data_IF_268828551893
#
_entry.id   IF_268828551893
#
_cell.length_a   1.000
_cell.length_b   1.000
_cell.length_c   1.000
_cell.angle_alpha   90.00
_cell.angle_beta   90.00
_cell.angle_gamma   90.00
#
_symmetry.space_group_name_H-M   'P 1'
#
loop_
_entity.id
_entity.type
_entity.pdbx_description
1 polymer ?
#
# COMPACT_ATOMS: atom_id res chain seq x y z
N UNK A 1 -4.09 15.54 23.05
CA UNK A 1 -5.17 16.26 22.36
C UNK A 1 -6.28 15.33 22.90
N UNK A 2 -7.65 16.04 23.00
CA UNK A 2 -8.57 15.34 22.91
C UNK A 2 -9.81 15.31 22.19
N UNK A 3 -10.17 14.00 22.01
CA UNK A 3 -10.57 13.37 20.66
C UNK A 3 -12.32 12.67 21.10
N UNK A 4 -13.59 13.41 20.63
CA UNK A 4 -14.68 13.28 20.31
C UNK A 4 -14.97 11.48 19.79
N UNK A 5 -15.81 10.97 19.95
CA UNK A 5 -16.49 9.58 19.64
C UNK A 5 -16.84 10.51 17.86
N UNK A 6 -17.26 11.50 17.80
CA UNK A 6 -17.86 12.14 16.46
C UNK A 6 -16.92 12.79 15.60
N UNK A 7 -15.64 13.40 16.22
CA UNK A 7 -14.64 13.19 15.37
C UNK A 7 -13.99 11.84 14.97
N UNK A 8 -13.87 10.80 16.17
CA UNK A 8 -13.38 9.73 15.28
C UNK A 8 -14.23 8.80 14.50
N UNK A 9 -15.46 8.66 14.41
CA UNK A 9 -16.37 8.55 13.28
C UNK A 9 -15.90 9.11 12.29
N UNK A 10 -16.01 10.34 12.06
CA UNK A 10 -15.30 11.01 10.48
C UNK A 10 -13.88 10.73 10.13
N UNK A 11 -12.93 10.27 11.04
CA UNK A 11 -11.38 9.86 10.90
C UNK A 11 -12.05 8.49 10.36
N UNK A 12 -12.93 7.66 10.87
CA UNK A 12 -12.67 6.29 10.64
C UNK A 12 -13.66 5.80 9.08
N UNK A 13 -14.07 7.23 8.26
CA UNK A 13 -15.00 7.10 7.51
C UNK A 13 -14.53 6.83 6.22
N UNK A 14 -14.49 5.84 5.27
CA UNK A 14 -14.09 5.70 3.88
C UNK A 14 -14.11 6.44 3.14
N UNK A 15 -13.55 6.34 2.03
CA UNK A 15 -13.42 7.48 0.80
C UNK A 15 -15.24 7.20 0.56
N UNK A 16 -15.37 8.47 -0.09
CA UNK A 16 -16.52 8.99 -0.94
C UNK A 16 -16.71 8.45 -2.23
N UNK A 17 -18.52 8.54 -2.86
CA UNK A 17 -18.05 7.72 -4.05
C UNK A 17 -17.60 8.66 -5.21
N UNK A 18 -17.18 10.16 -4.78
CA UNK A 18 -16.47 10.99 -5.68
C UNK A 18 -15.26 10.64 -5.96
N UNK A 19 -14.50 10.59 -4.97
CA UNK A 19 -12.92 9.99 -4.22
C UNK A 19 -13.21 8.40 -5.25
N UNK A 20 -13.83 7.54 -4.85
CA UNK A 20 -13.54 6.07 -5.31
C UNK A 20 -13.59 6.38 -7.26
N UNK A 21 -14.86 6.76 -7.38
CA UNK A 21 -14.53 7.53 -9.05
C UNK A 21 -13.57 8.07 -9.48
N UNK A 22 -12.90 9.20 -8.69
CA UNK A 22 -11.17 10.00 -9.29
C UNK A 22 -10.48 8.60 -9.00
N UNK A 23 -10.86 7.46 -8.31
CA UNK A 23 -9.54 6.39 -8.24
C UNK A 23 -9.54 6.15 -9.58
N UNK A 24 -10.95 5.44 -9.84
CA UNK A 24 -11.13 4.71 -11.00
C UNK A 24 -10.38 5.24 -12.41
N UNK A 25 -11.14 7.07 -12.04
CA UNK A 25 -10.31 7.37 -13.55
C UNK A 25 -9.02 7.59 -13.65
N UNK A 26 -8.30 7.73 -12.06
CA UNK A 26 -6.82 7.96 -12.42
C UNK A 26 -6.42 6.32 -13.14
N UNK A 27 -6.48 5.05 -12.97
CA UNK A 27 -6.26 3.96 -13.16
C UNK A 27 -6.57 3.67 -14.92
N UNK A 28 -7.71 4.28 -14.68
CA UNK A 28 -8.33 4.15 -16.97
C UNK A 28 -7.67 5.15 -17.47
N UNK A 29 -7.13 6.41 -17.02
CA UNK A 29 -6.50 7.71 -17.53
C UNK A 29 -4.86 6.54 -17.64
N UNK A 30 -4.11 6.10 -16.70
CA UNK A 30 -2.53 5.67 -16.93
C UNK A 30 -2.75 4.34 -18.19
N UNK A 31 -3.91 3.40 -17.81
CA UNK A 31 -4.43 1.97 -19.13
C UNK A 31 -4.16 3.11 -20.20
N UNK A 32 -5.22 4.41 -20.61
CA UNK A 32 -5.12 4.56 -21.98
C UNK A 32 -3.99 5.17 -22.40
N UNK A 33 -2.88 5.70 -21.78
CA UNK A 33 -1.33 6.39 -21.78
C UNK A 33 -0.91 5.09 -22.15
N UNK A 34 -0.90 3.74 -21.99
CA UNK A 34 -0.34 2.72 -22.69
C UNK A 34 -0.82 2.43 -23.74
N UNK A 35 -1.96 2.49 -24.33
CA UNK A 35 -2.23 2.27 -25.67
C UNK A 35 -1.16 3.21 -26.66
N UNK A 36 -0.87 3.88 -26.01
CA UNK A 36 0.21 4.09 -27.31
C UNK A 36 1.66 3.41 -27.40
N UNK A 37 1.93 2.61 -26.73
CA UNK A 37 3.11 1.25 -26.55
C UNK A 37 2.33 0.42 -27.55
N UNK A 38 1.23 0.98 -27.65
CA UNK A 38 0.63 -0.68 -28.47
C UNK A 38 -0.04 -1.61 -27.51
N UNK A 39 -0.54 -1.02 -26.36
CA UNK A 39 -0.90 -2.10 -24.99
C UNK A 39 -3.01 -2.14 -25.80
N UNK A 40 -3.33 -3.28 -25.58
CA UNK A 40 -4.71 -3.29 -25.94
C UNK A 40 -5.14 -3.95 -24.64
N UNK A 41 -6.77 -3.97 -23.84
CA UNK A 41 -7.04 -4.80 -23.11
C UNK A 41 -7.44 -6.34 -23.40
N UNK A 42 -7.15 -7.22 -22.60
CA UNK A 42 -7.22 -8.41 -22.47
C UNK A 42 -8.28 -9.01 -23.10
N UNK A 43 -9.15 -8.69 -21.99
CA UNK A 43 -10.96 -9.24 -22.40
C UNK A 43 -11.74 -7.72 -21.61
N UNK A 44 -10.98 -7.41 -20.94
CA UNK A 44 -12.84 -6.25 -19.99
C UNK A 44 -12.00 -4.94 -19.20
N UNK A 45 -12.21 -3.96 -19.66
CA UNK A 45 -11.90 -2.54 -18.80
C UNK A 45 -11.78 -2.68 -17.37
N UNK A 46 -11.28 -1.87 -16.90
CA UNK A 46 -11.20 -1.75 -16.01
C UNK A 46 -11.88 -1.95 -15.07
N UNK A 47 -11.77 -2.87 -13.95
CA UNK A 47 -12.80 -3.49 -12.63
C UNK A 47 -12.27 -3.84 -11.68
N UNK A 48 -12.87 -4.29 -11.01
CA UNK A 48 -12.38 -4.49 -9.29
C UNK A 48 -11.98 -6.01 -8.97
N UNK A 49 -11.10 -6.37 -9.44
CA UNK A 49 -10.39 -7.51 -8.32
C UNK A 49 -10.93 -8.07 -7.32
N UNK A 50 -11.52 -7.56 -6.62
CA UNK A 50 -12.35 -8.27 -5.15
C UNK A 50 -13.36 -7.34 -4.58
N UNK A 51 -14.21 -7.53 -4.48
CA UNK A 51 -15.27 -7.08 -3.34
C UNK A 51 -14.74 -6.97 -2.43
N UNK A 52 -15.63 -5.68 -1.47
CA UNK A 52 -15.24 -4.69 -0.49
C UNK A 52 -13.69 -4.28 -0.26
N UNK A 53 -13.30 -3.91 -1.54
CA UNK A 53 -12.44 -2.90 -2.03
C UNK A 53 -12.05 -1.94 -2.77
N UNK A 54 -11.06 -1.55 -2.83
CA UNK A 54 -11.26 -0.49 -4.41
C UNK A 54 -9.88 -0.82 -4.78
N UNK A 55 -9.59 -2.38 -5.21
CA UNK A 55 -8.70 -2.82 -5.98
C UNK A 55 -9.03 -2.78 -7.53
N UNK A 56 -8.80 -1.60 -8.23
CA UNK A 56 -9.09 -1.96 -9.68
C UNK A 56 -7.95 -2.27 -10.09
N UNK A 57 -8.35 -3.18 -11.57
CA UNK A 57 -7.56 -3.29 -12.19
C UNK A 57 -7.78 -3.85 -13.71
N UNK A 58 -6.83 -3.63 -14.42
CA UNK A 58 -6.67 -3.93 -15.91
C UNK A 58 -5.57 -4.55 -16.19
N UNK A 59 -5.82 -5.88 -17.04
CA UNK A 59 -4.79 -6.78 -17.82
C UNK A 59 -5.02 -6.02 -19.27
N UNK A 60 -3.56 -5.93 -19.91
CA UNK A 60 -3.30 -5.66 -21.29
C UNK A 60 -2.02 -6.52 -22.15
N UNK A 61 -2.38 -6.58 -23.09
CA UNK A 61 -1.48 -7.02 -24.09
C UNK A 61 -0.88 -6.60 -25.61
N UNK A 62 0.56 -6.42 -25.46
CA UNK A 62 0.92 -5.43 -26.87
C UNK A 62 0.41 -6.30 -27.81
N UNK A 63 0.19 -5.67 -29.10
CA UNK A 63 -0.61 -6.52 -30.26
C UNK A 63 0.93 -6.35 -31.22
N UNK A 64 2.10 -5.94 -30.96
CA UNK A 64 3.16 -6.04 -31.86
C UNK A 64 4.34 -7.17 -31.12
N UNK A 65 3.54 -7.20 -29.92
CA UNK A 65 5.28 -8.66 -29.41
C UNK A 65 3.95 -9.71 -27.99
N UNK A 66 4.85 -10.13 -27.09
CA UNK A 66 4.39 -11.34 -26.71
C UNK A 66 4.19 -10.14 -25.15
N UNK A 67 4.35 -9.08 -25.08
CA UNK A 67 4.33 -8.74 -23.95
C UNK A 67 2.63 -8.33 -23.20
N UNK A 68 2.72 -8.63 -21.96
CA UNK A 68 1.47 -8.29 -20.91
C UNK A 68 1.64 -7.42 -20.15
N UNK A 69 1.26 -6.50 -19.84
CA UNK A 69 0.88 -5.73 -18.56
C UNK A 69 -0.17 -5.89 -17.44
N UNK A 70 0.00 -5.92 -16.55
CA UNK A 70 -1.17 -6.07 -16.21
C UNK A 70 -1.12 -4.23 -14.48
N UNK A 71 -2.01 -4.01 -14.99
CA UNK A 71 -2.13 -2.68 -14.33
C UNK A 71 -3.24 -2.78 -13.08
N UNK A 72 -2.66 -1.87 -11.85
CA UNK A 72 -3.29 -2.47 -11.16
C UNK A 72 -3.50 -1.02 -9.69
N UNK A 73 -4.65 -0.68 -9.32
CA UNK A 73 -4.09 0.12 -7.80
C UNK A 73 -3.84 -0.93 -6.45
N UNK A 74 -3.11 -0.42 -5.54
CA UNK A 74 -2.11 -0.83 -4.84
C UNK A 74 -2.17 -0.61 -3.41
N UNK A 75 -1.52 -0.92 -2.30
CA UNK A 75 -1.49 0.18 -1.19
C UNK A 75 -3.02 0.36 -0.34
N UNK A 76 -3.07 1.76 -0.07
CA UNK A 76 -4.39 1.89 1.17
C UNK A 76 -5.28 2.50 0.39
N UNK A 77 -5.69 2.70 -0.88
CA UNK A 77 -6.46 2.47 -1.62
C UNK A 77 -7.17 1.48 -1.82
N UNK A 78 -6.40 0.45 -2.21
CA UNK A 78 -6.86 -1.39 -2.84
C UNK A 78 -7.84 -2.13 -1.18
N UNK A 79 -6.82 -1.37 -0.10
CA UNK A 79 -7.29 -2.16 0.80
C UNK A 79 -8.32 -1.06 2.08
N UNK A 80 -8.54 -0.33 0.66
CA UNK A 80 -9.68 0.88 1.65
C UNK A 80 -9.77 1.38 3.33
N UNK A 81 -8.03 1.54 3.14
CA UNK A 81 -7.54 1.84 4.34
C UNK A 81 -6.77 3.54 4.33
N UNK A 82 -7.03 4.44 3.09
CA UNK A 82 -6.70 5.97 2.81
C UNK A 82 -7.19 6.59 3.62
N UNK A 83 -6.81 7.83 3.89
CA UNK A 83 -7.35 8.65 4.30
C UNK A 83 -7.76 9.74 3.80
N UNK A 84 -9.11 10.36 4.04
CA UNK A 84 -9.47 11.54 2.79
C UNK A 84 -8.97 12.58 2.93
N UNK A 85 -9.03 13.09 1.18
CA UNK A 85 -7.97 13.81 0.96
C UNK A 85 -6.64 13.91 0.79
N UNK A 86 -5.80 13.28 1.92
CA UNK A 86 -4.57 13.01 2.16
C UNK A 86 -3.51 11.88 1.20
N UNK A 87 -4.40 10.86 0.28
CA UNK A 87 -3.27 9.92 -0.17
C UNK A 87 -3.45 10.03 -1.88
N UNK A 88 -2.20 9.65 -2.14
CA UNK A 88 -2.22 9.37 -3.63
C UNK A 88 -2.58 8.32 -3.87
N UNK A 89 -3.21 7.77 -5.13
CA UNK A 89 -2.78 6.35 -5.47
C UNK A 89 -2.14 5.71 -6.13
N UNK A 90 -1.41 4.61 -5.00
CA UNK A 90 -0.49 3.58 -5.95
C UNK A 90 -0.96 3.09 -7.47
N UNK A 91 -0.07 3.12 -8.22
CA UNK A 91 -0.86 2.06 -9.25
C UNK A 91 0.19 1.67 -9.88
N UNK A 92 0.47 -0.11 -10.00
CA UNK A 92 1.03 -0.58 -10.24
C UNK A 92 1.07 -1.13 -11.57
N UNK A 93 2.52 -0.27 -12.57
CA UNK A 93 2.07 -1.18 -13.73
C UNK A 93 3.15 -2.19 -14.10
N UNK A 94 2.66 -3.47 -14.06
CA UNK A 94 3.24 -4.97 -13.62
C UNK A 94 3.59 -5.68 -14.87
N UNK A 95 4.96 -5.70 -15.58
CA UNK A 95 5.39 -6.90 -16.85
C UNK A 95 4.65 -8.04 -16.33
N UNK A 96 3.73 -8.98 -16.77
CA UNK A 96 3.58 -9.99 -16.25
C UNK A 96 4.50 -11.56 -17.39
N UNK A 97 5.49 -11.01 -18.44
CA UNK A 97 5.46 -11.52 -19.09
C UNK A 97 7.15 -12.12 -18.51
N UNK A 98 7.83 -10.91 -17.25
CA UNK A 98 9.14 -11.26 -17.03
C UNK A 98 8.94 -11.62 -15.71
N UNK A 99 9.58 -13.17 -15.22
CA UNK A 99 9.08 -13.27 -14.19
C UNK A 99 10.59 -13.14 -13.43
N UNK A 100 10.77 -12.69 -12.24
CA UNK A 100 11.68 -12.75 -11.09
C UNK A 100 11.84 -13.74 -10.12
N UNK A 101 12.36 -14.67 -9.86
CA UNK A 101 12.52 -15.75 -8.57
C UNK A 101 13.52 -15.57 -7.33
N UNK A 102 12.99 -14.97 -6.31
CA UNK A 102 13.17 -14.81 -5.13
C UNK A 102 13.66 -15.94 -4.35
N UNK A 103 14.25 -16.57 -3.71
CA UNK A 103 14.35 -17.57 -2.78
C UNK A 103 14.91 -16.95 -1.80
N UNK A 104 14.09 -16.57 -0.51
CA UNK A 104 14.14 -15.85 0.89
C UNK A 104 15.03 -14.58 0.43
N UNK A 105 16.07 -14.05 1.99
CA UNK A 105 16.51 -12.82 1.76
C UNK A 105 17.85 -12.75 1.36
N UNK A 106 18.44 -14.19 1.11
CA UNK A 106 19.75 -14.30 0.74
C UNK A 106 19.96 -14.50 -0.77
N UNK A 107 19.22 -14.84 -1.73
CA UNK A 107 19.37 -14.93 -3.11
C UNK A 107 18.67 -14.24 -4.18
N UNK A 108 19.84 -12.74 -4.31
CA UNK A 108 19.37 -11.95 -4.95
C UNK A 108 20.26 -12.12 -6.09
N UNK A 109 19.69 -13.26 -7.42
CA UNK A 109 19.89 -12.99 -9.03
C UNK A 109 19.33 -12.36 -9.70
N UNK A 110 19.82 -11.10 -9.43
CA UNK A 110 19.01 -10.50 -10.50
C UNK A 110 20.23 -9.73 -11.42
N UNK A 111 19.85 -10.33 -12.76
CA UNK A 111 20.84 -10.03 -13.71
C UNK A 111 20.53 -8.74 -14.05
N UNK A 112 21.54 -8.34 -14.44
CA UNK A 112 21.81 -6.92 -15.16
C UNK A 112 20.95 -6.61 -16.47
N UNK A 113 20.18 -8.07 -16.91
CA UNK A 113 19.41 -7.78 -17.76
C UNK A 113 17.77 -7.36 -17.28
N UNK A 114 17.63 -7.73 -16.63
CA UNK A 114 16.37 -7.93 -16.11
C UNK A 114 16.45 -6.44 -15.20
N UNK A 115 17.30 -5.68 -14.44
CA UNK A 115 17.02 -4.26 -14.50
C UNK A 115 17.25 -3.61 -15.29
N UNK A 116 17.81 -3.58 -16.55
CA UNK A 116 18.06 -3.02 -17.67
C UNK A 116 16.44 -2.84 -18.26
N UNK A 117 15.54 -4.07 -18.25
CA UNK A 117 14.69 -4.24 -18.95
C UNK A 117 13.35 -3.23 -17.57
N UNK A 118 13.58 -3.40 -16.35
CA UNK A 118 12.96 -2.60 -15.59
C UNK A 118 12.94 -1.63 -15.82
N UNK A 119 14.13 -0.66 -15.82
CA UNK A 119 14.57 0.95 -16.40
C UNK A 119 13.96 1.30 -18.00
N UNK A 120 13.88 0.11 -18.76
CA UNK A 120 13.36 0.53 -20.13
C UNK A 120 11.56 0.69 -19.93
N UNK A 121 11.16 -0.44 -19.38
CA UNK A 121 9.97 -0.12 -19.22
C UNK A 121 9.18 1.13 -18.12
N UNK A 122 10.00 1.92 -17.29
CA UNK A 122 9.93 3.18 -16.23
C UNK A 122 9.99 4.07 -17.80
N UNK A 123 11.17 4.47 -17.97
CA UNK A 123 10.72 5.09 -19.42
C UNK A 123 10.19 5.11 -20.33
N UNK A 124 9.59 3.89 -20.66
CA UNK A 124 8.63 3.95 -21.64
C UNK A 124 7.50 4.16 -20.92
N UNK A 125 7.02 4.10 -19.95
CA UNK A 125 5.60 4.66 -19.07
C UNK A 125 5.67 5.44 -18.60
N UNK A 126 7.35 6.41 -18.61
CA UNK A 126 7.04 8.08 -17.98
C UNK A 126 6.85 8.67 -19.93
N UNK A 127 7.84 8.02 -20.91
CA UNK A 127 7.29 8.94 -21.81
C UNK A 127 5.91 9.23 -22.47
N UNK A 128 5.33 8.22 -22.59
CA UNK A 128 3.90 8.35 -22.47
C UNK A 128 3.07 8.97 -21.54
N UNK A 129 3.26 9.21 -20.37
CA UNK A 129 2.58 9.88 -19.39
C UNK A 129 3.23 11.48 -19.41
N UNK A 130 4.02 11.43 -19.76
CA UNK A 130 4.78 13.11 -20.24
C UNK A 130 3.61 13.16 -21.99
N UNK A 131 3.54 12.39 -22.75
CA UNK A 131 2.71 13.02 -23.79
C UNK A 131 1.12 13.61 -23.09
N UNK A 132 0.51 12.12 -22.99
CA UNK A 132 -0.59 12.37 -22.13
C UNK A 132 -0.91 13.23 -21.23
N UNK A 133 -0.22 13.52 -20.11
CA UNK A 133 -0.36 14.72 -19.33
C UNK A 133 1.31 15.71 -19.46
N UNK A 134 0.64 16.80 -20.27
CA UNK A 134 2.05 17.77 -20.97
C UNK A 134 1.89 18.29 -19.28
N UNK A 135 3.24 18.59 -18.71
CA UNK A 135 3.40 19.59 -17.39
C UNK A 135 2.72 18.41 -15.95
N UNK A 136 2.38 17.83 -16.21
CA UNK A 136 1.64 17.39 -14.85
C UNK A 136 2.08 16.37 -14.70
N UNK A 137 3.51 15.24 -15.40
CA UNK A 137 4.87 14.12 -15.07
C UNK A 137 5.50 14.58 -14.18
N UNK A 138 5.75 14.30 -13.07
CA UNK A 138 7.43 13.83 -12.30
C UNK A 138 7.84 12.78 -12.05
N UNK A 139 8.75 12.43 -12.47
CA UNK A 139 9.73 11.33 -12.13
C UNK A 139 10.23 11.33 -10.85
N UNK A 140 9.79 10.22 -10.16
CA UNK A 140 10.66 9.87 -8.56
C UNK A 140 11.79 9.05 -8.98
N UNK A 141 11.98 8.64 -7.75
CA UNK A 141 13.07 7.32 -7.53
C UNK A 141 12.36 6.03 -7.89
N UNK A 142 11.20 5.75 -6.99
CA UNK A 142 10.07 4.53 -7.15
C UNK A 142 9.10 4.50 -8.43
N UNK A 143 8.41 5.52 -8.27
CA UNK A 143 7.57 5.95 -9.17
C UNK A 143 7.07 7.01 -10.17
N UNK A 144 6.74 6.99 -10.55
CA UNK A 144 6.10 8.44 -11.64
C UNK A 144 5.26 8.90 -11.25
N UNK A 145 4.87 10.27 -10.83
CA UNK A 145 3.94 10.66 -10.03
C UNK A 145 3.01 11.84 -11.46
N UNK A 146 1.74 11.60 -11.49
CA UNK A 146 0.75 11.95 -12.75
C UNK A 146 -0.12 13.35 -11.64
N UNK A 147 -0.36 14.19 -12.05
CA UNK A 147 -0.55 15.17 -10.88
C UNK A 147 -2.58 15.07 -10.96
N UNK A 148 -3.02 15.71 -10.09
CA UNK A 148 -4.39 15.27 -9.81
C UNK A 148 -5.10 16.52 -10.54
N UNK A 149 -6.35 15.93 -10.64
CA UNK A 149 -7.19 17.15 -11.35
C UNK A 149 -8.62 17.38 -10.73
N UNK A 150 -10.07 17.71 -10.96
CA UNK A 150 -10.75 17.49 -10.61
C UNK A 150 -12.04 16.33 -10.83
N UNK A 151 -11.35 15.54 -11.94
CA UNK A 151 -11.48 14.29 -12.28
C UNK A 151 -11.12 13.18 -12.11
N UNK A 152 -9.97 13.24 -11.88
CA UNK A 152 -8.97 12.09 -11.20
C UNK A 152 -8.07 12.45 -10.15
N UNK A 153 -8.12 11.38 -9.33
CA UNK A 153 -6.93 11.76 -8.15
C UNK A 153 -5.51 11.63 -8.97
N UNK A 154 -4.50 12.33 -7.94
CA UNK A 154 -2.89 12.03 -7.90
C UNK A 154 -2.88 10.65 -7.70
N UNK A 155 -1.74 10.65 -9.02
CA UNK A 155 -1.55 8.91 -9.02
C UNK A 155 0.42 8.56 -8.66
N UNK A 156 0.74 7.54 -8.30
CA UNK A 156 2.02 7.12 -8.28
C UNK A 156 2.31 5.92 -8.99
N UNK A 157 2.27 6.18 -10.30
CA UNK A 157 2.61 5.29 -11.53
C UNK A 157 4.26 4.15 -10.85
N UNK A 158 3.92 2.96 -10.72
CA UNK A 158 4.86 2.16 -10.04
C UNK A 158 4.96 1.44 -11.33
N UNK A 159 6.10 1.21 -12.29
CA UNK A 159 6.03 0.41 -13.17
C UNK A 159 7.35 -0.84 -12.44
N UNK A 160 7.14 -1.91 -12.59
CA UNK A 160 7.67 -3.39 -11.92
C UNK A 160 7.12 -4.34 -12.69
N UNK A 161 8.14 -5.39 -12.60
CA UNK A 161 8.34 -6.90 -12.68
C UNK A 161 7.53 -7.90 -11.83
N UNK A 162 7.05 -8.67 -12.60
CA UNK A 162 6.24 -10.04 -11.55
C UNK A 162 7.19 -10.77 -10.52
N UNK A 163 7.25 -11.11 -9.69
CA UNK A 163 7.62 -11.60 -9.08
C UNK A 163 7.19 -13.16 -8.03
N UNK A 164 7.93 -14.14 -8.44
CA UNK A 164 7.59 -15.99 -7.30
C UNK A 164 8.11 -15.03 -6.46
N UNK A 165 8.16 -15.03 -4.97
CA UNK A 165 8.96 -15.59 -3.66
C UNK A 165 8.51 -16.81 -3.38
N UNK A 166 9.76 -18.15 -3.01
CA UNK A 166 9.78 -19.24 -2.79
C UNK A 166 10.23 -18.95 -1.27
N UNK A 167 9.83 -19.59 -0.04
CA UNK A 167 9.74 -20.04 0.91
C UNK A 167 11.40 -20.00 1.11
N UNK A 168 11.35 -21.38 0.38
CA UNK A 168 12.95 -22.18 0.56
C UNK A 168 13.99 -22.37 -0.76
N UNK A 169 14.40 -22.95 -0.39
CA UNK A 169 15.92 -23.03 -1.57
C UNK A 169 15.66 -24.77 -2.30
N UNK A 170 14.98 -25.52 -1.83
CA UNK A 170 14.96 -26.65 -1.95
C UNK A 170 13.99 -26.80 -3.03
N UNK A 171 14.37 -27.30 -4.59
CA UNK A 171 13.58 -27.50 -5.71
C UNK A 171 12.11 -28.09 -5.46
N UNK A 172 12.11 -29.01 -4.11
CA UNK A 172 10.68 -29.96 -3.98
C UNK A 172 9.57 -28.93 -3.75
N UNK A 173 10.26 -27.80 -3.50
CA UNK A 173 8.35 -26.61 -3.55
C UNK A 173 8.18 -25.61 -4.43
N UNK A 174 8.31 -26.30 -5.53
CA UNK A 174 8.18 -25.48 -6.78
C UNK A 174 6.80 -24.37 -6.85
N UNK A 175 5.87 -25.29 -6.48
CA UNK A 175 4.25 -25.41 -6.14
C UNK A 175 4.00 -24.15 -5.40
N UNK A 176 5.04 -23.96 -4.22
CA UNK A 176 4.56 -23.03 -2.95
C UNK A 176 5.52 -21.46 -3.06
N UNK A 177 4.91 -20.65 -3.43
CA UNK A 177 5.56 -19.47 -3.99
C UNK A 177 4.45 -18.46 -3.55
N UNK A 178 4.61 -16.96 -2.95
CA UNK A 178 4.24 -15.84 -2.89
C UNK A 178 4.10 -15.50 -4.73
N UNK A 179 3.19 -14.81 -4.56
CA UNK A 179 3.16 -13.93 -6.03
C UNK A 179 3.27 -12.61 -5.65
N UNK A 180 4.14 -11.70 -6.19
CA UNK A 180 5.09 -10.50 -5.63
C UNK A 180 5.25 -9.63 -7.21
N UNK A 181 5.73 -8.97 -6.31
CA UNK A 181 5.98 -7.54 -7.66
C UNK A 181 7.47 -6.62 -7.22
N UNK A 182 8.49 -7.06 -8.07
CA UNK A 182 9.69 -6.33 -7.75
C UNK A 182 9.64 -4.93 -8.93
N UNK A 183 10.28 -4.15 -7.71
CA UNK A 183 10.97 -2.99 -8.05
C UNK A 183 12.34 -2.07 -8.13
N UNK A 184 12.48 -2.42 -9.42
CA UNK A 184 13.85 -1.39 -9.77
C UNK A 184 13.87 0.61 -9.00
N UNK A 185 14.73 0.73 -8.07
CA UNK A 185 14.34 2.11 -7.87
C UNK A 185 15.42 2.88 -8.74
N UNK A 186 15.65 4.17 -9.18
CA UNK A 186 16.81 4.85 -9.69
C UNK A 186 18.26 5.11 -9.13
N UNK A 187 17.73 4.77 -7.86
CA UNK A 187 19.26 4.75 -6.92
C UNK A 187 19.67 3.27 -6.68
N UNK A 188 18.98 1.96 -7.30
CA UNK A 188 20.01 1.13 -6.71
C UNK A 188 18.82 -0.14 -6.57
N UNK A 189 18.07 0.55 -5.76
CA UNK A 189 17.22 0.27 -4.34
C UNK A 189 16.27 -0.74 -5.09
N UNK A 190 16.06 -2.29 -4.66
CA UNK A 190 15.29 -3.27 -5.24
C UNK A 190 14.46 -3.75 -3.86
N UNK A 191 13.24 -3.24 -4.19
CA UNK A 191 11.70 -3.52 -3.33
C UNK A 191 11.19 -4.32 -3.53
N UNK A 192 10.77 -5.26 -2.86
CA UNK A 192 9.50 -6.60 -2.76
C UNK A 192 8.38 -6.04 -2.20
N UNK A 193 7.53 -6.00 -3.18
CA UNK A 193 6.10 -6.11 -2.49
C UNK A 193 5.04 -7.10 -2.70
N UNK A 194 4.01 -7.20 -1.88
CA UNK A 194 3.13 -8.40 -1.89
C UNK A 194 1.45 -8.19 -2.18
N UNK A 195 1.01 -6.80 -2.71
CA UNK A 195 0.10 -6.62 -2.86
C UNK A 195 -0.88 -7.44 -2.89
N UNK A 196 -0.99 -8.65 -3.26
CA UNK A 196 -2.39 -9.62 -3.30
C UNK A 196 -2.65 -10.13 -1.83
N UNK A 197 -1.25 -10.17 -1.24
CA UNK A 197 -1.37 -10.92 -0.05
C UNK A 197 -1.89 -9.82 0.95
N UNK A 198 -1.44 -8.77 0.71
CA UNK A 198 -1.96 -7.40 1.92
C UNK A 198 -3.27 -6.88 1.71
N UNK A 199 -3.66 -7.33 0.55
CA UNK A 199 -5.52 -7.46 0.46
C UNK A 199 -6.13 -8.66 0.67
N UNK A 200 -5.32 -9.71 0.92
CA UNK A 200 -5.92 -10.62 1.01
C UNK A 200 -6.13 -11.05 2.92
N UNK A 201 -4.98 -10.79 3.37
CA UNK A 201 -4.76 -10.42 4.94
C UNK A 201 -5.69 -9.36 5.06
N UNK A 202 -5.43 -8.16 5.27
CA UNK A 202 -6.55 -7.19 5.13
C UNK A 202 -7.95 -7.12 5.30
N UNK A 203 -7.98 -7.82 4.15
CA UNK A 203 -9.54 -8.32 4.14
C UNK A 203 -10.08 -9.55 5.21
N UNK A 204 -9.59 -10.44 5.26
CA UNK A 204 -8.92 -11.36 6.65
C UNK A 204 -9.44 -10.80 7.92
N UNK A 205 -8.41 -9.82 8.17
CA UNK A 205 -8.91 -9.26 9.53
C UNK A 205 -9.94 -8.07 9.75
N UNK A 206 -10.15 -7.69 8.53
CA UNK A 206 -11.43 -6.59 8.45
C UNK A 206 -12.63 -7.13 8.68
N UNK A 207 -12.76 -8.75 8.48
CA UNK A 207 -13.78 -9.70 8.49
C UNK A 207 -13.81 -10.08 9.81
N UNK A 208 -12.72 -10.45 10.35
CA UNK A 208 -12.43 -11.13 11.79
C UNK A 208 -12.84 -10.15 12.93
N UNK A 209 -12.30 -8.96 12.76
CA UNK A 209 -13.01 -7.89 13.43
C UNK A 209 -14.07 -6.89 13.82
N UNK A 210 -15.32 -7.96 12.66
CA UNK A 210 -16.55 -6.97 12.60
C UNK A 210 -17.08 -5.40 11.70
N UNK A 211 -15.59 -6.00 10.63
CA UNK A 211 -15.31 -4.43 10.39
C UNK A 211 -15.05 -3.16 10.67
N UNK A 212 -14.31 -3.49 12.03
CA UNK A 212 -13.42 -2.48 12.65
C UNK A 212 -11.90 -2.29 12.36
N UNK A 213 -11.27 -3.09 11.80
CA UNK A 213 -9.54 -2.85 11.54
C UNK A 213 -9.63 -1.71 10.68
N UNK A 214 -9.82 -2.11 9.38
CA UNK A 214 -9.88 -0.75 9.02
C UNK A 214 -10.29 0.74 9.29
N UNK A 215 -11.37 0.81 9.77
CA UNK A 215 -11.62 2.00 10.44
C UNK A 215 -10.58 2.15 11.26
N UNK A 216 -9.98 1.57 12.13
CA UNK A 216 -9.02 1.88 13.23
C UNK A 216 -7.51 2.41 12.54
N UNK A 217 -7.14 1.69 11.33
CA UNK A 217 -6.55 2.11 10.86
C UNK A 217 -5.86 3.62 9.87
N UNK A 218 -7.68 4.12 9.48
CA UNK A 218 -7.93 5.44 9.25
C UNK A 218 -7.92 6.34 10.30
N UNK A 219 -8.21 5.72 11.85
CA UNK A 219 -8.06 6.68 12.63
C UNK A 219 -6.63 7.14 13.22
N UNK A 220 -6.13 5.87 13.18
CA UNK A 220 -4.11 6.16 13.06
C UNK A 220 -3.85 6.65 12.61
N UNK A 221 -3.87 6.61 11.08
CA UNK A 221 -2.83 7.19 10.13
C UNK A 221 -3.17 8.56 10.42
N UNK A 222 -4.93 9.11 10.81
CA UNK A 222 -5.16 10.71 10.80
C UNK A 222 -4.13 11.14 12.06
N UNK A 223 -4.09 10.29 13.02
CA UNK A 223 -3.52 10.92 14.24
C UNK A 223 -2.23 11.03 14.07
N UNK A 224 -1.00 10.74 13.40
CA UNK A 224 -0.15 10.21 12.46
C UNK A 224 0.00 11.60 11.69
N UNK A 225 -1.00 12.10 11.05
CA UNK A 225 -1.06 13.53 10.16
C UNK A 225 -1.01 14.10 11.09
N UNK A 226 -1.97 14.65 12.02
CA UNK A 226 -2.15 15.42 12.89
C UNK A 226 -1.07 15.52 13.91
N UNK A 227 -0.17 14.70 14.35
CA UNK A 227 1.33 14.76 15.05
C UNK A 227 2.06 15.20 14.15
N UNK A 228 2.36 15.20 13.09
CA UNK A 228 3.22 15.57 11.54
C UNK A 228 3.05 17.07 11.90
N UNK A 229 1.73 17.42 11.40
CA UNK A 229 1.26 18.93 11.68
C UNK A 229 1.88 19.55 12.99
N UNK A 230 1.51 18.57 14.10
CA UNK A 230 1.80 19.64 15.27
C UNK A 230 3.29 19.60 15.46
N UNK A 231 4.60 19.07 14.62
CA UNK A 231 5.86 19.15 14.61
C UNK A 231 5.98 17.92 15.40
N UNK A 232 5.67 17.00 15.10
CA UNK A 232 6.15 15.10 16.01
C UNK A 232 7.06 14.38 14.84
N UNK A 233 8.10 14.80 14.98
CA UNK A 233 8.70 14.32 13.83
C UNK A 233 9.10 12.33 13.93
N UNK A 234 8.72 12.37 14.69
CA UNK A 234 9.03 10.36 14.61
C UNK A 234 7.44 10.33 13.66
N UNK A 235 6.64 11.02 13.82
CA UNK A 235 5.01 11.00 12.62
C UNK A 235 5.71 10.69 11.45
N UNK A 236 6.74 11.41 10.84
CA UNK A 236 7.10 11.37 9.73
C UNK A 236 8.43 10.20 9.40
N UNK A 237 8.53 9.47 10.60
CA UNK A 237 9.60 8.53 10.25
C UNK A 237 8.84 7.04 9.78
N UNK A 238 7.42 7.21 10.30
CA UNK A 238 6.62 6.32 10.15
C UNK A 238 5.87 5.97 8.84
N UNK A 239 6.13 5.14 8.25
CA UNK A 239 4.82 5.71 7.19
C UNK A 239 3.53 4.85 6.70
N UNK A 240 2.28 5.22 6.66
CA UNK A 240 1.25 5.23 6.31
C UNK A 240 1.06 3.13 6.17
N UNK A 241 1.90 2.68 5.16
CA UNK A 241 1.68 1.36 5.20
C UNK A 241 2.15 0.43 6.59
N UNK A 242 3.24 1.02 7.29
CA UNK A 242 3.40 0.76 8.48
C UNK A 242 2.88 0.76 9.62
N UNK A 243 1.97 1.93 9.76
CA UNK A 243 1.24 1.99 10.82
C UNK A 243 -0.17 1.16 10.21
N UNK A 244 -0.87 1.04 8.82
CA UNK A 244 -1.49 -0.46 8.50
C UNK A 244 -0.81 -1.72 9.08
N UNK A 245 0.46 -1.80 8.77
CA UNK A 245 0.70 -3.27 9.57
C UNK A 245 0.84 -3.37 10.72
N UNK A 246 1.09 -2.48 11.82
CA UNK A 246 1.52 -2.63 13.15
C UNK A 246 -0.23 -2.56 13.78
N UNK A 247 -0.96 -1.77 13.15
CA UNK A 247 -2.56 -2.51 13.33
C UNK A 247 -2.71 -3.64 13.39
N UNK A 248 -2.27 -4.40 12.43
CA UNK A 248 -2.48 -5.91 11.44
C UNK A 248 -2.20 -7.02 12.64
N UNK A 249 -0.90 -6.60 12.80
CA UNK A 249 -0.53 -7.59 14.49
C UNK A 249 -1.17 -7.66 15.53
N UNK A 250 -2.12 -6.83 15.94
CA UNK A 250 -2.96 -6.18 17.22
C UNK A 250 -4.06 -7.79 17.19
N UNK A 251 -4.13 -8.15 18.32
CA UNK A 251 -5.61 -9.27 18.32
C UNK A 251 -6.43 -8.67 18.04
N UNK A 252 -7.89 -9.64 17.23
CA UNK A 252 -8.50 -8.94 17.08
C UNK A 252 -10.05 -8.82 18.13
N UNK A 253 -9.37 -9.40 19.02
CA UNK A 253 -10.32 -8.99 20.60
C UNK A 253 -10.36 -7.33 20.48
N UNK A 254 -9.70 -6.85 20.73
CA UNK A 254 -9.08 -5.34 21.43
C UNK A 254 -10.31 -4.37 19.93
N UNK A 255 -10.85 -4.93 18.93
CA UNK A 255 -11.16 -4.08 17.75
C UNK A 255 -12.83 -3.99 17.88
N UNK A 256 -13.65 -5.26 19.02
CA UNK A 256 -14.81 -5.54 18.65
C UNK A 256 -15.15 -5.31 20.73
N UNK A 257 -13.98 -4.99 21.48
CA UNK A 257 -14.91 -5.09 23.04
C UNK A 257 -15.47 -3.91 23.37
N UNK A 258 -15.67 -2.52 22.32
CA UNK A 258 -16.73 -1.91 22.76
C UNK A 258 -17.44 -1.82 21.73
N UNK A 259 -18.97 -0.89 21.62
CA UNK A 259 -19.28 -0.04 20.64
C UNK A 259 -18.67 1.10 20.63
N UNK A 260 -17.99 1.64 21.24
CA UNK A 260 -17.17 3.08 20.66
C UNK A 260 -16.40 3.00 20.11
N UNK A 261 -15.73 3.81 18.81
CA UNK A 261 -13.89 3.99 18.54
C UNK A 261 -12.97 4.47 19.40
N UNK A 262 -13.41 5.32 20.29
CA UNK A 262 -12.66 6.01 21.10
C UNK A 262 -11.96 4.43 22.27
N UNK A 263 -13.06 3.74 23.14
CA UNK A 263 -12.77 2.77 23.87
C UNK A 263 -11.84 2.29 23.55
N UNK A 264 -12.42 1.56 22.10
CA UNK A 264 -11.27 0.77 21.32
C UNK A 264 -9.72 0.83 20.76
N UNK A 265 -10.16 2.69 21.18
CA UNK A 265 -8.92 3.10 20.13
C UNK A 265 -7.70 3.03 21.29
N UNK A 266 -8.24 3.94 22.43
CA UNK A 266 -7.09 3.35 23.82
C UNK A 266 -6.74 2.09 23.66
N UNK A 267 -7.81 1.07 23.89
CA UNK A 267 -7.22 -0.24 24.49
C UNK A 267 -6.40 -0.65 23.55
N UNK A 268 -6.44 -0.23 22.50
CA UNK A 268 -5.62 -0.70 21.17
C UNK A 268 -3.73 0.20 21.11
N UNK A 269 -3.77 1.49 21.94
CA UNK A 269 -3.01 2.29 22.22
C UNK A 269 -2.48 1.80 23.66
N UNK A 270 -2.66 1.07 23.93
CA UNK A 270 -2.45 0.86 25.26
C UNK A 270 -1.58 -0.95 25.01
N UNK A 271 -2.25 -1.27 23.99
CA UNK A 271 -1.86 -2.91 23.99
C UNK A 271 -0.27 -2.65 23.17
N UNK A 272 -0.24 -1.49 22.07
CA UNK A 272 1.06 -1.22 21.58
C UNK A 272 1.76 -0.78 22.33
N UNK A 273 1.34 -0.10 22.93
CA UNK A 273 2.55 0.73 24.45
C UNK A 273 3.07 -0.10 25.09
N UNK A 274 2.49 -1.21 25.52
CA UNK A 274 2.93 -2.02 26.86
C UNK A 274 3.36 -3.39 25.96
N UNK A 275 3.38 -3.54 24.59
CA UNK A 275 3.79 -4.77 24.33
C UNK A 275 5.14 -4.43 23.05
N UNK A 276 5.37 -2.88 22.85
CA UNK A 276 6.90 -2.69 22.21
C UNK A 276 7.97 -3.39 22.29
N UNK A 277 8.35 -4.03 22.76
CA UNK A 277 8.86 -5.55 22.97
C UNK A 277 9.24 -6.39 22.05
N UNK A 278 7.73 -6.51 21.64
CA UNK A 278 7.62 -7.66 20.94
C UNK A 278 7.78 -7.08 19.23
N UNK A 279 8.07 -5.75 19.09
CA UNK A 279 8.21 -5.46 17.59
C UNK A 279 9.09 -6.15 16.59
N UNK A 280 9.87 -6.93 17.64
CA UNK A 280 10.67 -7.87 16.32
C UNK A 280 9.92 -8.83 15.84
N UNK A 281 8.53 -9.30 16.70
CA UNK A 281 8.09 -10.26 15.66
C UNK A 281 6.94 -9.88 15.23
N UNK A 282 6.76 -8.42 14.86
CA UNK A 282 5.65 -8.09 14.18
C UNK A 282 6.00 -8.33 12.27
N UNK A 283 5.08 -7.95 11.92
CA UNK A 283 5.06 -8.62 10.85
C UNK A 283 4.39 -7.61 9.84
N UNK A 284 4.94 -7.16 8.12
CA UNK A 284 4.01 -6.25 7.26
C UNK A 284 2.54 -7.00 7.38
N UNK A 285 1.51 -6.41 7.40
CA UNK A 285 0.10 -6.69 6.70
C UNK A 285 0.24 -7.82 5.60
N UNK A 286 0.93 -7.83 4.74
CA UNK A 286 1.08 -8.83 3.58
C UNK A 286 1.82 -10.27 4.56
N UNK A 287 1.70 -10.45 5.89
CA UNK A 287 2.01 -11.57 6.54
C UNK A 287 3.71 -12.31 6.42
N UNK A 288 4.60 -11.32 5.04
CA UNK A 288 5.56 -12.30 4.82
C UNK A 288 7.00 -11.54 5.03
N UNK A 289 6.76 -10.33 5.51
CA UNK A 289 8.07 -9.48 5.58
C UNK A 289 7.99 -9.14 7.18
N UNK A 290 9.16 -8.99 7.79
CA UNK A 290 9.07 -8.09 9.58
C UNK A 290 8.44 -7.32 8.94
N UNK A 291 8.50 -6.53 10.12
CA UNK A 291 7.59 -4.67 9.76
C UNK A 291 8.77 -4.07 10.50
N UNK A 292 9.69 -4.74 11.45
CA UNK A 292 10.74 -4.14 12.25
C UNK A 292 12.03 -4.91 11.97
N UNK A 293 12.56 -5.31 10.51
CA UNK A 293 13.67 -6.23 10.58
C UNK A 293 15.11 -5.85 11.08
N UNK A 294 15.38 -4.34 11.70
CA UNK A 294 16.14 -3.68 12.59
C UNK A 294 16.06 -3.01 13.42
N UNK A 295 17.07 -2.96 14.80
CA UNK A 295 17.05 -2.50 15.39
C UNK A 295 16.20 -0.78 15.44
N UNK A 296 17.05 0.24 13.83
CA UNK A 296 16.63 1.38 14.30
C UNK A 296 15.26 1.38 13.52
N UNK A 297 14.37 0.46 13.15
CA UNK A 297 12.77 -0.15 12.77
C UNK A 297 12.70 0.16 14.34
N UNK A 298 12.70 -0.59 14.85
CA UNK A 298 12.06 -0.81 16.17
C UNK A 298 11.99 0.45 17.48
N UNK A 299 13.50 0.96 17.07
CA UNK A 299 13.15 2.02 17.67
C UNK A 299 12.41 3.51 17.34
N UNK A 300 12.13 3.58 15.81
CA UNK A 300 11.12 4.35 15.54
C UNK A 300 9.99 4.17 15.32
N UNK A 301 9.76 2.98 15.51
CA UNK A 301 7.99 2.47 16.31
C UNK A 301 7.96 2.67 17.36
N UNK A 302 8.42 2.38 18.24
CA UNK A 302 8.89 2.43 19.99
C UNK A 302 8.96 4.26 20.03
N UNK A 303 9.71 5.11 19.53
CA UNK A 303 9.34 6.77 19.25
C UNK A 303 7.77 6.92 19.21
N UNK A 304 7.12 6.53 17.78
CA UNK A 304 6.22 6.72 17.68
C UNK A 304 5.16 6.76 18.52
N UNK A 305 4.75 5.05 18.74
CA UNK A 305 4.09 4.51 19.83
C UNK A 305 4.05 5.70 21.15
N UNK A 306 5.17 5.67 22.36
CA UNK A 306 5.30 7.10 22.77
C UNK A 306 4.16 7.86 22.85
N UNK A 307 4.64 9.00 21.92
CA UNK A 307 4.41 10.40 21.46
C UNK A 307 2.86 10.01 21.05
N UNK A 308 2.57 9.24 20.46
CA UNK A 308 0.93 8.75 19.71
C UNK A 308 0.18 8.73 21.21
N UNK A 309 0.56 7.67 22.12
CA UNK A 309 0.07 7.31 23.35
C UNK A 309 -0.06 8.50 24.69
N UNK A 310 0.73 9.63 24.54
CA UNK A 310 0.80 10.96 24.72
C UNK A 310 -0.02 12.08 24.21
N UNK A 311 -0.23 11.68 22.58
CA UNK A 311 -0.70 13.03 22.15
C UNK A 311 -2.33 12.63 21.59
N UNK A 312 -2.77 11.08 22.14
CA UNK A 312 -4.42 10.74 22.04
C UNK A 312 -4.35 10.95 23.45
N UNK A 313 -5.99 11.37 23.71
CA UNK A 313 -7.09 11.59 25.28
C UNK A 313 -8.46 11.78 24.32
N UNK A 314 -9.22 10.76 24.87
CA UNK A 314 -10.24 10.31 24.76
C UNK A 314 -11.16 11.53 25.63
N UNK A 315 -12.40 12.09 25.22
CA UNK A 315 -13.35 13.09 25.75
C UNK A 315 -14.26 11.61 26.08
N UNK A 316 -14.87 11.65 27.68
CA UNK A 316 -15.45 10.51 27.67
C UNK A 316 -16.56 11.30 28.35
N UNK A 317 -16.86 12.73 28.04
CA UNK A 317 -17.77 13.89 27.97
C UNK A 317 -18.85 14.01 27.02
N UNK A 318 -18.54 13.71 25.82
CA UNK A 318 -19.20 13.57 24.43
C UNK A 318 -19.85 12.27 23.89
#
# INVERSE_FOLDING_TARGET
MKFKESTLKLYAAPLSETEDAQCKHAIEAIRDALKDLGYTDDQRGVGLLESDTLAYSVSMRNKYSTERVHIFIQGSYANNTCVRNESDVDIAVMREDIHESAFGEKFNLFTSEKRKEAATLKDAVERVLRNNFPYQVKRGNKSIKVNGNTYRKQADTVPCLSMKYYYRSDFQDYFNHHEGVIIFADDGEVIRNFPKQHIANGKAKNKSTSFNYKKIVRIMKKMRHLMSECGYRCADEVSSFGIESLIWNIPDYYFTRYSSYGFNFEEILTYVYTHKRELSDYYEANGIKKLCPTQQDINKYSEFIDMLYTFFEYDYTS
#
